data_IF_401180106742
#
_entry.id   IF_401180106742
#
_cell.length_a   1.000
_cell.length_b   1.000
_cell.length_c   1.000
_cell.angle_alpha   90.00
_cell.angle_beta   90.00
_cell.angle_gamma   90.00
#
_symmetry.space_group_name_H-M   'P 1'
#
loop_
_entity.id
_entity.type
_entity.pdbx_description
1 polymer ?
#
# COMPACT_ATOMS: atom_id res chain seq x y z
N UNK A 1 2.44 0.09 -12.08
CA UNK A 1 3.65 -0.52 -11.37
C UNK A 1 2.84 -1.61 -10.51
N UNK A 2 4.13 -2.35 -10.35
CA UNK A 2 3.93 -3.07 -8.85
C UNK A 2 5.07 -3.84 -7.81
N UNK A 3 4.66 -3.73 -6.29
CA UNK A 3 5.32 -3.70 -5.48
C UNK A 3 4.78 -4.90 -4.47
N UNK A 4 6.31 -5.75 -4.17
CA UNK A 4 6.01 -6.53 -3.20
C UNK A 4 6.11 -6.31 -1.85
N UNK A 5 5.17 -6.40 -1.02
CA UNK A 5 5.42 -5.72 0.34
C UNK A 5 4.71 -7.19 1.62
N UNK A 6 5.56 -6.70 2.70
CA UNK A 6 5.44 -7.99 3.49
C UNK A 6 5.28 -7.22 4.98
N UNK A 7 3.92 -7.71 5.60
CA UNK A 7 4.03 -6.99 7.06
C UNK A 7 3.28 -8.56 8.12
N UNK A 8 3.08 -8.12 9.20
CA UNK A 8 2.88 -9.10 10.10
C UNK A 8 1.67 -8.83 10.99
N UNK A 9 0.75 -9.82 11.57
CA UNK A 9 -0.37 -9.56 12.01
C UNK A 9 -0.70 -10.72 13.15
N UNK A 10 -0.39 -9.91 14.20
CA UNK A 10 -0.43 -10.70 15.63
C UNK A 10 -1.58 -10.65 16.13
N UNK A 11 -1.66 -11.72 16.67
CA UNK A 11 -3.09 -12.34 17.64
C UNK A 11 -2.94 -12.63 19.05
N UNK A 12 -3.62 -12.25 20.18
CA UNK A 12 -3.56 -12.99 21.21
C UNK A 12 -5.19 -12.78 21.65
N UNK A 13 -5.56 -13.65 22.51
CA UNK A 13 -6.39 -13.66 22.57
C UNK A 13 -7.27 -14.78 23.75
N UNK A 14 -7.86 -14.55 25.01
CA UNK A 14 -8.63 -15.60 25.70
C UNK A 14 -9.82 -15.34 25.85
N UNK A 15 -10.21 -17.15 25.40
CA UNK A 15 -12.14 -17.18 25.28
C UNK A 15 -12.34 -18.80 26.58
N UNK A 16 -13.03 -18.80 26.13
CA UNK A 16 -13.75 -20.08 27.12
C UNK A 16 -14.24 -20.98 25.90
N UNK A 17 -13.99 -22.29 25.74
CA UNK A 17 -14.41 -23.09 24.86
C UNK A 17 -14.26 -24.66 25.21
N UNK A 18 -15.86 -25.12 25.16
CA UNK A 18 -16.25 -26.09 25.80
C UNK A 18 -15.88 -27.17 27.24
N UNK A 19 -16.23 -25.72 28.03
CA UNK A 19 -16.21 -25.34 29.60
C UNK A 19 -14.33 -24.93 29.64
N UNK A 20 -13.72 -24.87 28.89
CA UNK A 20 -12.48 -25.08 29.08
C UNK A 20 -12.02 -23.36 28.90
N UNK A 21 -11.13 -22.68 29.86
CA UNK A 21 -10.12 -21.14 29.63
C UNK A 21 -9.18 -21.84 29.05
N UNK A 22 -9.11 -21.14 27.75
CA UNK A 22 -8.62 -20.77 26.75
C UNK A 22 -7.87 -19.80 26.55
N UNK A 23 -6.14 -19.64 25.88
CA UNK A 23 -5.44 -18.64 25.69
C UNK A 23 -4.70 -19.29 24.56
N UNK A 24 -4.69 -17.86 23.58
CA UNK A 24 -3.91 -18.49 22.19
C UNK A 24 -3.19 -16.92 21.68
N UNK A 25 -2.24 -17.22 21.08
CA UNK A 25 -1.58 -16.22 20.38
C UNK A 25 -0.86 -16.78 19.32
N UNK A 26 -0.30 -15.94 18.66
CA UNK A 26 0.07 -16.23 17.17
C UNK A 26 1.03 -15.06 16.21
N UNK A 27 1.45 -15.29 15.17
CA UNK A 27 1.77 -14.24 14.45
C UNK A 27 1.42 -14.73 13.44
N UNK A 28 0.79 -13.83 12.13
CA UNK A 28 0.40 -14.26 10.68
C UNK A 28 1.30 -13.08 9.70
N UNK A 29 2.04 -13.95 8.99
CA UNK A 29 3.07 -13.29 8.03
C UNK A 29 2.37 -13.17 6.52
N UNK A 30 1.80 -11.90 5.94
CA UNK A 30 1.12 -11.49 4.99
C UNK A 30 2.19 -11.16 4.28
N UNK A 31 2.67 -11.72 2.52
CA UNK A 31 3.02 -11.42 1.69
C UNK A 31 2.39 -10.79 0.71
N UNK A 32 2.54 -9.73 0.19
CA UNK A 32 1.15 -9.47 -1.33
C UNK A 32 2.18 -8.71 -2.26
N UNK A 33 1.72 -8.89 -3.39
CA UNK A 33 1.69 -8.08 -4.49
C UNK A 33 0.70 -7.17 -4.75
N UNK A 34 1.13 -6.25 -4.42
CA UNK A 34 0.20 -5.03 -5.00
C UNK A 34 0.33 -4.41 -6.58
N UNK A 35 -0.85 -4.04 -7.43
CA UNK A 35 -0.22 -3.19 -8.31
C UNK A 35 -1.22 -1.69 -8.16
N UNK A 36 -0.34 -0.99 -8.61
CA UNK A 36 -0.57 0.65 -8.63
C UNK A 36 -0.47 1.23 -9.48
N UNK A 37 -0.72 2.46 -9.40
CA UNK A 37 -0.83 3.72 -10.88
C UNK A 37 -1.28 4.75 -10.12
N UNK A 38 -1.77 5.91 -11.34
CA UNK A 38 -1.94 6.50 -11.26
C UNK A 38 -3.34 6.92 -12.73
N UNK A 39 -4.16 7.93 -12.38
CA UNK A 39 -5.16 8.14 -13.10
C UNK A 39 -4.74 9.98 -13.64
N UNK A 40 -4.03 9.17 -15.31
CA UNK A 40 -3.24 10.96 -15.83
C UNK A 40 -4.72 11.85 -15.95
N UNK A 41 -5.82 11.54 -15.71
CA UNK A 41 -7.01 12.38 -16.06
C UNK A 41 -7.11 13.34 -14.63
N UNK A 42 -6.93 12.71 -13.48
CA UNK A 42 -6.94 13.18 -11.87
C UNK A 42 -5.66 14.36 -12.25
N UNK A 43 -4.54 14.07 -13.08
CA UNK A 43 -3.77 15.59 -12.88
C UNK A 43 -4.00 16.18 -13.46
N UNK A 44 -2.90 17.37 -12.52
CA UNK A 44 -3.44 19.07 -12.88
C UNK A 44 -1.66 19.55 -13.54
N UNK A 45 -2.00 20.27 -14.72
CA UNK A 45 -0.97 20.48 -15.15
C UNK A 45 -0.67 22.39 -15.34
N UNK A 46 0.30 23.04 -15.09
CA UNK A 46 0.07 24.49 -14.96
C UNK A 46 1.87 25.01 -16.17
N UNK A 47 1.53 25.21 -17.13
CA UNK A 47 2.56 25.67 -18.19
C UNK A 47 3.32 26.98 -17.92
N UNK A 48 4.37 27.54 -17.10
CA UNK A 48 5.21 28.54 -17.66
C UNK A 48 6.14 28.62 -18.98
N UNK A 49 5.43 29.59 -19.56
CA UNK A 49 6.02 29.98 -21.32
C UNK A 49 7.41 30.57 -20.65
N UNK A 50 6.94 31.69 -19.89
CA UNK A 50 8.36 32.59 -19.61
C UNK A 50 9.56 31.78 -19.31
N UNK A 51 9.73 31.17 -18.12
CA UNK A 51 10.10 30.11 -17.62
C UNK A 51 10.89 28.68 -18.09
N UNK A 52 9.95 28.17 -19.37
CA UNK A 52 9.93 27.22 -19.58
C UNK A 52 9.83 25.96 -18.68
N UNK A 53 8.95 26.08 -17.61
CA UNK A 53 8.57 25.03 -16.97
C UNK A 53 7.51 24.46 -16.50
N UNK A 54 7.24 23.47 -16.69
CA UNK A 54 5.52 22.47 -16.56
C UNK A 54 5.45 22.12 -15.14
N UNK A 55 4.69 22.37 -14.35
CA UNK A 55 4.40 22.12 -13.18
C UNK A 55 2.91 21.06 -13.17
N UNK A 56 3.46 19.87 -12.38
CA UNK A 56 2.16 19.13 -12.18
C UNK A 56 1.70 19.08 -10.81
N UNK A 57 0.25 18.82 -10.76
CA UNK A 57 -0.16 18.77 -9.06
C UNK A 57 -0.88 17.54 -9.40
N UNK A 58 -1.64 17.43 -7.80
CA UNK A 58 -2.77 16.15 -7.47
C UNK A 58 -2.30 15.15 -8.04
N UNK A 59 -0.99 14.56 -7.48
CA UNK A 59 -0.27 13.47 -7.40
C UNK A 59 -0.90 12.13 -6.73
N UNK A 60 -2.04 11.29 -6.96
CA UNK A 60 -2.94 10.73 -5.98
C UNK A 60 -2.17 9.29 -6.74
N UNK A 61 -1.23 8.14 -6.11
CA UNK A 61 -1.15 7.06 -6.71
C UNK A 61 -2.48 6.05 -6.00
N UNK A 62 -2.87 5.06 -6.15
CA UNK A 62 -3.89 4.37 -5.98
C UNK A 62 -3.63 2.91 -6.15
N UNK A 63 -3.59 2.09 -5.37
CA UNK A 63 -3.98 0.61 -5.34
C UNK A 63 -4.85 0.02 -6.77
N UNK A 64 -4.40 0.24 -7.65
CA UNK A 64 -5.61 -0.95 -8.40
C UNK A 64 -5.64 -2.37 -9.06
N UNK A 65 -5.00 -3.09 -7.62
CA UNK A 65 -5.51 -4.62 -7.15
C UNK A 65 -4.53 -4.96 -6.29
N UNK A 66 -4.82 -6.34 -5.41
CA UNK A 66 -4.27 -6.43 -4.67
C UNK A 66 -3.82 -8.37 -5.69
N UNK A 67 -2.95 -8.53 -6.01
CA UNK A 67 -2.39 -9.49 -6.84
C UNK A 67 -2.51 -10.93 -5.98
N UNK A 68 -1.06 -11.52 -6.46
CA UNK A 68 -0.53 -12.76 -4.95
C UNK A 68 -0.62 -12.50 -3.55
N UNK A 69 -1.48 -12.99 -2.90
CA UNK A 69 -1.38 -13.26 -1.43
C UNK A 69 -1.44 -14.60 -0.75
N UNK A 70 0.39 -14.67 -0.04
CA UNK A 70 0.86 -15.44 0.69
C UNK A 70 0.94 -15.00 2.10
N UNK A 71 0.46 -16.11 3.09
CA UNK A 71 -0.26 -16.15 4.20
C UNK A 71 -0.14 -17.19 4.85
N UNK A 72 1.21 -16.52 6.00
CA UNK A 72 1.86 -17.99 6.39
C UNK A 72 2.20 -17.62 7.79
N UNK A 73 1.59 -18.73 8.83
CA UNK A 73 1.88 -18.33 10.33
C UNK A 73 3.21 -18.62 11.04
N UNK A 74 3.77 -17.62 11.04
CA UNK A 74 5.06 -18.08 11.90
C UNK A 74 5.59 -18.53 13.18
N UNK A 75 4.54 -18.38 13.86
CA UNK A 75 4.06 -19.00 15.26
C UNK A 75 2.35 -19.12 15.32
N UNK A 76 1.84 -20.06 16.04
CA UNK A 76 0.20 -20.00 16.29
C UNK A 76 0.60 -20.77 18.40
N UNK A 77 0.43 -20.81 19.04
CA UNK A 77 0.23 -20.74 20.52
C UNK A 77 -0.64 -20.90 20.96
N UNK A 78 -1.62 -22.50 21.49
CA UNK A 78 -2.66 -22.27 22.75
C UNK A 78 -2.43 -23.03 23.77
N UNK A 79 -3.10 -22.84 24.49
CA UNK A 79 -3.29 -22.85 26.19
C UNK A 79 -4.30 -23.38 26.68
N UNK A 80 -4.48 -23.73 27.50
CA UNK A 80 -5.42 -24.61 28.47
C UNK A 80 -5.75 -24.12 30.05
N UNK A 81 -6.15 -23.59 30.36
CA UNK A 81 -5.41 -23.37 31.79
C UNK A 81 -6.58 -24.23 32.69
N UNK A 82 -5.70 -25.44 32.88
CA UNK A 82 -5.88 -26.60 33.87
C UNK A 82 -4.96 -26.88 34.70
N UNK A 83 -5.23 -28.28 36.09
CA UNK A 83 -4.50 -28.52 36.60
C UNK A 83 -3.29 -29.71 36.19
N UNK A 84 -2.31 -30.10 36.57
CA UNK A 84 -1.56 -31.00 36.51
C UNK A 84 -1.83 -32.46 36.70
N UNK A 85 -2.59 -32.50 38.12
CA UNK A 85 -3.37 -33.15 38.86
C UNK A 85 -3.99 -32.93 40.00
N UNK A 86 -4.76 -33.07 40.87
CA UNK A 86 -5.86 -33.07 41.98
C UNK A 86 -5.28 -31.78 42.80
N UNK A 87 -3.78 -32.29 43.40
CA UNK A 87 -3.08 -31.39 44.22
C UNK A 87 -2.63 -30.27 43.78
N UNK A 88 -2.11 -29.81 42.92
CA UNK A 88 -1.56 -29.01 41.91
C UNK A 88 -2.42 -27.67 41.65
N UNK A 89 -1.94 -26.33 41.43
CA UNK A 89 -2.64 -25.08 41.34
C UNK A 89 -2.81 -25.48 39.89
N UNK A 90 -3.88 -24.55 39.24
CA UNK A 90 -4.02 -24.43 37.67
C UNK A 90 -2.97 -23.45 37.32
N UNK A 91 -2.81 -24.33 35.92
CA UNK A 91 -1.79 -22.88 35.12
C UNK A 91 -1.87 -23.26 33.71
N UNK A 92 -1.60 -22.43 33.08
CA UNK A 92 -1.45 -22.13 31.20
C UNK A 92 -0.77 -23.38 30.91
N UNK A 93 -1.08 -24.45 30.08
CA UNK A 93 -0.43 -25.24 29.36
C UNK A 93 -1.04 -25.56 28.15
N UNK A 94 0.10 -26.44 27.69
CA UNK A 94 -0.75 -27.08 25.90
C UNK A 94 -1.37 -27.72 26.42
N UNK A 95 -2.53 -28.09 25.41
CA UNK A 95 -3.14 -28.92 25.32
C UNK A 95 -3.24 -29.69 23.93
N UNK A 96 -2.83 -30.75 23.33
CA UNK A 96 -2.58 -31.48 22.13
C UNK A 96 -4.40 -31.56 21.21
N UNK A 97 -5.16 -32.28 22.37
CA UNK A 97 -6.43 -32.07 21.76
C UNK A 97 -7.23 -30.75 21.22
N UNK A 98 -6.65 -29.77 21.40
CA UNK A 98 -6.92 -28.52 21.07
C UNK A 98 -5.92 -28.49 18.99
N UNK A 99 -6.11 -28.72 19.11
CA UNK A 99 -5.14 -28.96 17.41
C UNK A 99 -6.34 -28.58 16.67
N UNK A 100 -7.34 -29.67 16.70
CA UNK A 100 -8.75 -28.84 15.60
C UNK A 100 -9.12 -27.50 15.46
N UNK A 101 -9.17 -27.52 17.49
CA UNK A 101 -9.59 -25.56 17.34
C UNK A 101 -8.94 -24.67 16.92
N UNK A 102 -7.60 -25.30 16.91
CA UNK A 102 -6.18 -23.90 16.66
C UNK A 102 -6.40 -24.44 15.44
N UNK A 103 -6.56 -25.00 14.60
CA UNK A 103 -6.85 -24.89 12.87
C UNK A 103 -8.18 -24.19 12.52
N UNK A 104 -8.93 -24.34 13.09
CA UNK A 104 -10.40 -22.83 13.28
C UNK A 104 -10.21 -21.90 13.66
N UNK A 105 -9.70 -21.33 14.38
CA UNK A 105 -8.80 -20.00 14.75
C UNK A 105 -7.90 -19.65 13.77
N UNK A 106 -6.92 -20.18 13.48
CA UNK A 106 -5.89 -20.06 12.37
C UNK A 106 -6.83 -19.32 10.88
N UNK A 107 -7.69 -20.78 10.62
CA UNK A 107 -8.59 -20.18 9.58
C UNK A 107 -9.33 -19.57 8.90
N UNK A 108 -10.08 -18.97 10.16
CA UNK A 108 -10.68 -17.81 10.83
C UNK A 108 -10.14 -16.77 10.83
N UNK A 109 -8.86 -16.46 11.36
CA UNK A 109 -8.23 -15.23 11.38
C UNK A 109 -7.49 -14.70 10.02
N UNK A 110 -7.20 -15.73 9.07
CA UNK A 110 -6.64 -15.73 7.90
C UNK A 110 -7.76 -14.91 7.39
N UNK A 111 -8.85 -15.93 7.33
CA UNK A 111 -9.83 -15.22 6.56
C UNK A 111 -10.63 -13.50 6.64
N UNK A 112 -10.89 -13.94 7.99
CA UNK A 112 -10.62 -11.86 8.47
C UNK A 112 -9.55 -10.83 7.82
N UNK A 113 -8.55 -11.27 8.16
CA UNK A 113 -7.23 -10.62 7.66
C UNK A 113 -7.54 -10.72 6.06
N UNK A 114 -7.61 -11.80 4.68
CA UNK A 114 -7.97 -11.63 3.98
C UNK A 114 -8.96 -10.47 3.12
N UNK A 115 -10.12 -10.27 4.07
CA UNK A 115 -11.33 -9.33 3.97
C UNK A 115 -10.86 -7.91 4.29
N UNK A 116 -9.95 -7.60 4.56
CA UNK A 116 -8.84 -6.85 5.51
C UNK A 116 -8.42 -6.11 4.09
N UNK A 117 -7.72 -6.92 3.77
CA UNK A 117 -6.47 -6.55 2.74
C UNK A 117 -7.54 -6.27 1.76
N UNK A 118 -8.96 -6.52 1.49
CA UNK A 118 -9.51 -6.29 0.05
C UNK A 118 -9.97 -4.90 0.32
N UNK A 119 -10.27 -4.32 1.40
CA UNK A 119 -10.51 -3.07 2.11
C UNK A 119 -9.37 -1.95 1.65
N UNK A 120 -8.25 -2.45 1.75
CA UNK A 120 -6.84 -1.62 1.80
C UNK A 120 -6.05 -1.44 3.04
N UNK A 121 -5.34 -2.35 3.85
CA UNK A 121 -4.88 -2.54 4.88
C UNK A 121 -4.17 -0.98 5.02
N UNK A 122 -4.66 -0.74 6.48
CA UNK A 122 -3.73 0.61 7.20
C UNK A 122 -2.30 0.64 7.24
N UNK A 123 -1.85 -1.03 7.19
CA UNK A 123 -0.38 -1.28 7.75
C UNK A 123 0.34 -0.53 5.45
N UNK A 124 -0.42 -0.29 4.69
CA UNK A 124 0.15 -0.22 3.45
C UNK A 124 0.65 1.38 3.38
N UNK A 125 0.36 2.02 4.78
CA UNK A 125 0.42 3.31 4.33
C UNK A 125 2.34 3.71 4.12
N UNK A 126 3.05 2.88 5.21
CA UNK A 126 4.62 3.28 4.87
C UNK A 126 4.93 3.08 3.61
N UNK A 127 3.95 2.05 2.52
CA UNK A 127 4.90 2.12 1.16
C UNK A 127 3.82 3.06 0.29
N UNK A 128 3.26 4.32 1.13
CA UNK A 128 3.02 5.55 -0.17
C UNK A 128 3.79 6.23 -0.25
N UNK A 129 5.04 6.49 0.46
CA UNK A 129 5.72 7.11 0.22
C UNK A 129 6.71 6.93 -1.19
N UNK A 130 7.47 5.67 -0.85
CA UNK A 130 7.80 5.07 -2.18
C UNK A 130 7.48 4.46 -3.34
N UNK A 131 5.90 4.51 -3.37
CA UNK A 131 5.21 4.42 -4.31
C UNK A 131 4.93 6.23 -5.11
N UNK A 132 4.54 6.57 -4.39
CA UNK A 132 4.44 7.96 -4.97
C UNK A 132 5.70 8.30 -5.59
N UNK A 133 7.04 8.59 -4.72
CA UNK A 133 7.92 8.73 -5.47
C UNK A 133 8.60 8.42 -7.18
N UNK A 134 7.79 6.83 -7.21
CA UNK A 134 8.30 5.68 -8.24
C UNK A 134 7.17 6.46 -9.46
N UNK A 135 6.15 7.17 -8.74
CA UNK A 135 4.60 7.65 -9.94
C UNK A 135 5.34 8.77 -10.08
N UNK A 136 6.38 9.41 -9.31
CA UNK A 136 6.82 11.42 -9.81
C UNK A 136 7.58 11.09 -10.75
N UNK A 137 9.11 10.51 -10.69
CA UNK A 137 9.51 9.30 -11.23
C UNK A 137 9.41 9.00 -13.23
N UNK A 138 8.24 8.44 -13.21
CA UNK A 138 7.51 8.04 -14.14
C UNK A 138 6.82 9.34 -15.01
N UNK A 139 5.98 10.04 -14.37
CA UNK A 139 5.67 11.58 -14.92
C UNK A 139 6.82 12.33 -15.46
N UNK A 140 7.87 12.54 -14.40
CA UNK A 140 8.92 13.09 -15.14
C UNK A 140 9.60 12.52 -15.99
N UNK A 141 9.57 11.39 -16.28
CA UNK A 141 9.92 10.63 -17.84
C UNK A 141 9.18 11.15 -18.67
N UNK A 142 7.69 10.67 -18.78
CA UNK A 142 6.83 10.56 -20.13
C UNK A 142 6.84 12.20 -20.21
N UNK A 143 6.81 13.51 -19.60
CA UNK A 143 6.77 14.88 -20.01
C UNK A 143 8.13 15.17 -20.20
N UNK A 144 9.05 14.80 -19.78
CA UNK A 144 10.79 15.47 -20.41
C UNK A 144 10.69 15.85 -21.82
N UNK A 145 10.30 15.11 -22.47
CA UNK A 145 9.87 15.48 -24.08
C UNK A 145 9.56 16.18 -24.59
N UNK A 146 8.48 17.29 -23.41
CA UNK A 146 7.46 18.34 -23.49
C UNK A 146 8.49 19.56 -22.96
N UNK A 147 8.29 18.88 -22.11
CA UNK A 147 8.99 20.06 -21.31
C UNK A 147 10.18 19.75 -20.19
N UNK A 148 11.80 20.32 -20.43
CA UNK A 148 13.00 19.59 -19.58
C UNK A 148 12.56 19.91 -17.99
N UNK A 149 11.90 20.96 -17.53
CA UNK A 149 11.75 21.53 -16.56
C UNK A 149 10.87 21.49 -15.56
N UNK A 150 10.14 20.59 -15.28
CA UNK A 150 9.16 19.99 -14.50
C UNK A 150 9.46 20.12 -12.99
N UNK A 151 8.00 20.33 -12.29
CA UNK A 151 7.92 20.95 -10.85
C UNK A 151 6.94 20.42 -10.51
N UNK A 152 7.12 18.81 -9.49
CA UNK A 152 5.99 18.14 -8.64
C UNK A 152 5.43 19.07 -7.43
N UNK A 153 4.23 19.34 -7.60
CA UNK A 153 3.36 19.72 -6.26
C UNK A 153 2.43 19.02 -6.20
N UNK A 154 2.09 19.55 -4.59
CA UNK A 154 0.65 18.34 -3.43
C UNK A 154 -0.55 18.73 -4.59
N UNK A 155 -0.85 19.93 -4.58
CA UNK A 155 -2.05 20.53 -4.53
C UNK A 155 -1.94 21.57 -5.89
N UNK A 156 -3.10 21.15 -6.52
CA UNK A 156 -3.40 22.53 -7.71
C UNK A 156 -4.02 23.84 -7.10
N UNK A 157 -3.95 24.85 -8.01
CA UNK A 157 -4.53 26.01 -7.69
C UNK A 157 -5.80 26.02 -9.07
N UNK A 158 -6.43 27.06 -9.45
CA UNK A 158 -7.68 27.46 -10.42
C UNK A 158 -6.63 27.74 -11.63
N UNK A 159 -5.36 28.05 -11.59
CA UNK A 159 -4.63 28.30 -12.82
C UNK A 159 -4.53 27.19 -13.17
N UNK A 160 -4.45 25.48 -12.59
CA UNK A 160 -4.05 24.37 -13.52
C UNK A 160 -5.43 23.95 -14.21
N UNK A 161 -4.65 23.33 -15.22
CA UNK A 161 -5.66 23.09 -16.72
C UNK A 161 -5.29 21.23 -16.41
N UNK A 162 -6.45 20.82 -17.13
CA UNK A 162 -6.73 19.16 -17.24
C UNK A 162 -5.43 18.55 -18.46
N UNK A 163 -5.05 17.56 -18.62
CA UNK A 163 -4.82 16.95 -19.75
C UNK A 163 -4.77 17.30 -21.33
N UNK A 164 -6.45 17.06 -21.56
CA UNK A 164 -6.67 17.56 -22.34
C UNK A 164 -6.65 18.97 -22.97
N UNK A 165 -6.20 20.23 -22.47
CA UNK A 165 -6.24 21.20 -22.70
C UNK A 165 -4.83 21.56 -22.52
N UNK A 166 -3.93 20.73 -22.39
CA UNK A 166 -2.37 21.10 -22.27
C UNK A 166 -1.79 21.04 -23.71
N UNK A 167 -2.15 22.18 -23.77
CA UNK A 167 -0.90 22.74 -25.57
C UNK A 167 -0.10 23.11 -24.87
N UNK A 168 1.17 22.31 -25.54
CA UNK A 168 2.89 23.39 -25.83
C UNK A 168 2.71 23.87 -27.34
N UNK A 169 2.32 25.17 -27.39
CA UNK A 169 2.44 25.40 -28.74
C UNK A 169 4.23 25.63 -28.93
N UNK A 170 4.91 24.88 -29.86
CA UNK A 170 5.80 24.94 -30.32
C UNK A 170 5.65 26.29 -31.02
N UNK A 171 6.07 26.98 -30.53
CA UNK A 171 6.71 28.23 -31.28
C UNK A 171 8.03 27.84 -32.04
N UNK A 172 8.34 27.87 -33.22
CA UNK A 172 9.42 27.69 -34.38
C UNK A 172 10.43 28.63 -33.92
N UNK A 173 11.37 28.13 -33.06
CA UNK A 173 12.74 29.10 -33.08
C UNK A 173 12.88 29.29 -34.64
N UNK A 174 12.14 30.03 -34.88
CA UNK A 174 12.87 31.66 -36.31
C UNK A 174 13.86 32.65 -35.28
N UNK A 175 15.00 31.59 -35.38
CA UNK A 175 16.30 32.61 -35.38
C UNK A 175 16.01 33.46 -36.50
N UNK A 176 15.54 34.81 -36.25
CA UNK A 176 16.37 36.05 -37.35
C UNK A 176 17.67 35.64 -36.94
N UNK A 177 18.50 35.25 -37.96
CA UNK A 177 19.64 36.02 -38.71
C UNK A 177 19.23 36.69 -39.38
N UNK A 178 19.41 38.06 -38.81
CA UNK A 178 19.10 39.09 -39.43
C UNK A 178 21.05 39.07 -40.40
N UNK A 179 20.82 39.22 -41.51
CA UNK A 179 22.11 39.26 -42.80
C UNK A 179 22.46 41.05 -42.02
N UNK A 180 23.30 40.86 -41.56
CA UNK A 180 24.16 42.04 -41.24
C UNK A 180 25.82 41.85 -42.76
N UNK A 181 25.11 42.76 -43.29
CA UNK A 181 25.79 43.24 -45.02
C UNK A 181 27.00 43.58 -43.99
#
# INVERSE_FOLDING_TARGET
FEIETKFTRPISRKEEYDGRDIKYFGSLSVTLNAKYGIDIKELRFKYDIENDVLTIANINPRFLSFGTRKMEWDFFEIFEYRSQNIFADRKWMVSYDLFEYANKIKEKYRMSVENSIEKGPEELEWIYKPIRQNVENAINVLFRSMCPNIVIIDEADESFIPIEKLSFNPEPVKKKLEQHT
#
